data_IF_474927480549
#
_entry.id   IF_474927480549
#
_cell.length_a   1.000
_cell.length_b   1.000
_cell.length_c   1.000
_cell.angle_alpha   90.00
_cell.angle_beta   90.00
_cell.angle_gamma   90.00
#
_symmetry.space_group_name_H-M   'P 1'
#
loop_
_entity.id
_entity.type
_entity.pdbx_description
1 polymer ?
#
# COMPACT_ATOMS: atom_id res chain seq x y z
N UNK A 1 8.14 -24.27 14.39
CA UNK A 1 8.19 -23.09 15.17
C UNK A 1 9.49 -22.43 13.65
N UNK A 2 8.19 -21.43 13.41
CA UNK A 2 8.88 -20.34 12.23
C UNK A 2 9.23 -18.96 12.82
N UNK A 3 10.77 -19.04 12.51
CA UNK A 3 11.70 -18.25 13.00
C UNK A 3 11.00 -16.90 11.85
N UNK A 4 10.92 -15.66 12.30
CA UNK A 4 10.18 -14.68 11.70
C UNK A 4 11.33 -14.19 11.39
N UNK A 5 12.14 -13.40 10.48
CA UNK A 5 13.43 -12.79 10.52
C UNK A 5 13.27 -11.71 11.23
N UNK A 6 14.17 -11.33 12.04
CA UNK A 6 14.56 -9.86 12.69
C UNK A 6 13.86 -8.98 11.99
N UNK A 7 13.08 -8.17 11.50
CA UNK A 7 12.62 -6.96 11.12
C UNK A 7 13.60 -6.03 11.81
N UNK A 8 14.31 -5.51 11.29
CA UNK A 8 15.03 -3.93 11.73
C UNK A 8 14.00 -3.12 12.24
N UNK A 9 14.27 -1.99 13.13
CA UNK A 9 13.39 -0.84 13.50
C UNK A 9 12.40 -0.70 12.15
N UNK A 10 13.53 -0.15 10.97
CA UNK A 10 13.52 0.22 9.97
C UNK A 10 12.62 -0.11 8.77
N UNK A 11 12.75 -1.53 8.89
CA UNK A 11 11.88 -2.13 8.28
C UNK A 11 10.11 -2.19 9.00
N UNK A 12 10.14 -2.20 9.85
CA UNK A 12 8.81 -2.08 10.72
C UNK A 12 8.00 -1.11 10.24
N UNK A 13 9.07 0.08 10.28
CA UNK A 13 8.70 1.47 10.15
C UNK A 13 8.18 1.69 8.90
N UNK A 14 8.56 1.23 7.26
CA UNK A 14 8.29 0.74 6.45
C UNK A 14 6.72 -0.06 6.14
N UNK A 15 6.80 -0.73 6.89
CA UNK A 15 5.91 -1.57 6.47
C UNK A 15 4.86 -0.68 7.10
N UNK A 16 4.38 -0.12 8.44
CA UNK A 16 3.61 0.30 8.59
C UNK A 16 3.15 1.27 7.39
N UNK A 17 3.85 2.07 7.06
CA UNK A 17 4.03 3.22 6.11
C UNK A 17 3.27 2.96 4.82
N UNK A 18 3.72 1.66 3.94
CA UNK A 18 3.10 0.73 3.45
C UNK A 18 1.65 0.67 3.50
N UNK A 19 1.23 0.14 4.84
CA UNK A 19 -0.39 -0.79 4.98
C UNK A 19 -0.89 1.03 5.37
N UNK A 20 -0.78 1.93 5.91
CA UNK A 20 -1.28 3.03 5.94
C UNK A 20 -1.53 3.60 4.90
N UNK A 21 -1.04 3.75 3.64
CA UNK A 21 -1.03 4.04 2.11
C UNK A 21 -2.21 3.11 1.72
N UNK A 22 -1.91 1.69 1.96
CA UNK A 22 -2.50 1.03 1.09
C UNK A 22 -3.80 1.17 1.45
N UNK A 23 -4.13 0.91 2.97
CA UNK A 23 -5.39 1.69 3.96
C UNK A 23 -6.47 2.80 3.61
N UNK A 24 -5.64 4.04 3.31
CA UNK A 24 -6.00 4.98 2.32
C UNK A 24 -6.31 4.77 1.15
N UNK A 25 -5.74 3.83 0.52
CA UNK A 25 -6.15 3.89 -0.51
C UNK A 25 -7.88 3.09 -1.15
N UNK A 26 -7.45 1.66 -0.06
CA UNK A 26 -9.02 1.10 0.19
C UNK A 26 -9.89 1.84 0.84
N UNK A 27 -9.93 3.18 1.35
CA UNK A 27 -10.69 3.47 1.61
C UNK A 27 -11.00 4.85 0.87
N UNK A 28 -10.68 4.85 -0.51
CA UNK A 28 -10.50 5.43 -1.50
C UNK A 28 -10.63 7.30 -1.42
N UNK A 29 -9.94 7.18 -0.29
CA UNK A 29 -8.58 8.31 0.61
C UNK A 29 -8.07 9.40 -0.36
N UNK A 30 -8.04 10.70 -0.57
CA UNK A 30 -6.84 11.43 -0.82
C UNK A 30 -5.44 10.72 -0.42
N UNK A 31 -4.14 10.60 -1.08
CA UNK A 31 -3.23 10.08 -0.75
C UNK A 31 -2.37 10.89 -1.31
N UNK A 32 -1.41 12.15 -0.92
CA UNK A 32 -0.94 13.30 -1.50
C UNK A 32 0.70 12.62 -1.02
N UNK A 33 1.30 11.16 -0.99
CA UNK A 33 2.53 10.83 -0.95
C UNK A 33 3.50 10.51 -2.24
N UNK A 34 4.26 9.87 -2.62
CA UNK A 34 4.84 9.57 -4.29
C UNK A 34 4.35 8.17 -4.06
N UNK A 35 2.96 8.27 -4.63
CA UNK A 35 2.23 6.64 -5.31
C UNK A 35 3.23 5.74 -6.24
N UNK A 36 4.30 6.43 -6.49
CA UNK A 36 5.50 5.92 -7.43
C UNK A 36 5.85 3.95 -7.11
N UNK A 37 6.22 4.31 -5.94
CA UNK A 37 7.18 3.52 -5.53
C UNK A 37 6.22 2.29 -5.27
N UNK A 38 5.03 2.62 -4.54
CA UNK A 38 3.83 1.60 -4.82
C UNK A 38 3.54 0.98 -6.22
N UNK A 39 3.01 1.67 -7.10
CA UNK A 39 2.95 1.48 -8.59
C UNK A 39 3.78 0.49 -8.82
N UNK A 40 5.48 0.84 -8.65
CA UNK A 40 6.72 -0.14 -9.05
C UNK A 40 6.36 -1.28 -8.93
N UNK A 41 6.17 -0.86 -6.85
CA UNK A 41 6.72 -2.18 -6.28
C UNK A 41 4.93 -3.64 -6.92
N UNK A 42 4.17 -2.82 -7.75
CA UNK A 42 2.88 -3.97 -8.13
C UNK A 42 2.07 -4.15 -7.19
N UNK A 43 1.83 -3.20 -6.07
CA UNK A 43 1.46 -3.18 -5.29
C UNK A 43 -0.24 -2.51 -4.96
N UNK A 44 -0.32 -1.56 -6.10
CA UNK A 44 -1.37 -0.35 -6.79
C UNK A 44 -1.36 -0.41 -7.84
N UNK A 45 -2.46 -0.23 -8.41
CA UNK A 45 -2.34 0.32 -10.35
C UNK A 45 -3.15 1.59 -10.37
N UNK A 46 -3.75 1.93 -11.15
CA UNK A 46 -4.57 3.13 -11.48
C UNK A 46 -6.10 2.89 -12.24
N UNK A 47 -7.08 3.08 -11.70
CA UNK A 47 -7.93 2.10 -12.30
C UNK A 47 -9.29 3.31 -12.51
N UNK A 48 -8.52 4.01 -13.53
CA UNK A 48 -9.55 5.22 -14.68
C UNK A 48 -8.96 6.48 -13.00
N UNK A 49 -10.39 7.59 -13.52
CA UNK A 49 -10.09 8.88 -12.73
C UNK A 49 -11.63 8.69 -12.27
N UNK A 50 -10.96 9.28 -10.63
CA UNK A 50 -12.08 10.15 -10.24
C UNK A 50 -13.24 11.08 -10.57
N UNK A 51 -14.25 11.82 -9.99
CA UNK A 51 -15.24 13.09 -10.50
C UNK A 51 -13.85 14.23 -10.62
N UNK A 52 -13.04 14.40 -9.61
CA UNK A 52 -12.31 15.26 -9.94
C UNK A 52 -10.86 15.30 -10.06
N UNK A 53 -11.10 14.51 -11.87
CA UNK A 53 -10.08 14.20 -12.61
C UNK A 53 -8.61 13.90 -11.91
N UNK A 54 -8.60 12.99 -10.50
CA UNK A 54 -6.78 12.63 -9.75
C UNK A 54 -7.34 11.51 -10.55
N UNK A 55 -5.87 10.61 -10.40
CA UNK A 55 -5.69 9.20 -10.67
C UNK A 55 -6.98 8.10 -9.35
N UNK A 56 -7.33 7.44 -10.27
CA UNK A 56 -8.32 6.24 -8.85
C UNK A 56 -7.49 5.33 -9.02
N UNK A 57 -6.81 5.27 -7.48
CA UNK A 57 -5.54 4.40 -7.31
C UNK A 57 -6.78 2.84 -6.46
N UNK A 58 -6.31 1.59 -7.04
CA UNK A 58 -6.75 0.60 -6.72
C UNK A 58 -5.50 -0.51 -5.95
N UNK A 59 -6.16 -1.29 -4.94
CA UNK A 59 -5.16 -2.30 -4.87
C UNK A 59 -4.77 -3.71 -5.84
N UNK A 60 -3.83 -4.17 -6.45
CA UNK A 60 -3.92 -5.59 -6.66
C UNK A 60 -3.73 -6.58 -5.87
N UNK A 61 -3.97 -7.83 -5.91
CA UNK A 61 -3.78 -9.07 -5.00
C UNK A 61 -2.86 -8.96 -3.95
N UNK A 62 -1.55 -8.55 -4.70
CA UNK A 62 -0.47 -8.39 -4.00
C UNK A 62 -0.62 -7.07 -2.88
N UNK A 63 -1.06 -6.02 -2.98
CA UNK A 63 -1.42 -4.85 -2.33
C UNK A 63 -2.52 -5.50 -1.21
N UNK A 64 -3.66 -6.14 -1.35
CA UNK A 64 -4.09 -6.62 -0.91
C UNK A 64 -3.92 -7.97 0.75
N UNK A 65 -2.97 -8.49 -0.11
CA UNK A 65 -2.23 -9.52 0.63
C UNK A 65 -1.26 -8.60 1.89
N UNK A 66 -0.41 -7.96 1.79
CA UNK A 66 0.13 -7.10 2.71
C UNK A 66 -0.41 -6.55 3.58
N UNK A 67 -1.73 -5.90 3.22
CA UNK A 67 -2.93 -5.16 3.94
C UNK A 67 -3.16 -6.20 4.95
N UNK A 68 -3.56 -7.71 4.42
CA UNK A 68 -3.76 -8.83 4.96
C UNK A 68 -2.89 -9.15 5.92
N UNK A 69 -1.38 -9.31 5.73
CA UNK A 69 -0.75 -9.54 6.83
C UNK A 69 -0.52 -8.67 8.52
N UNK A 70 -1.50 -9.80 8.73
CA UNK A 70 -1.65 -9.07 10.20
C UNK A 70 -0.54 -9.92 11.54
N UNK A 71 0.39 -9.04 11.49
CA UNK A 71 1.41 -9.21 12.23
C UNK A 71 0.86 -9.86 13.96
#
# INVERSE_FOLDING_TARGET
MYQYPDFTEQQRKKIIEIQAVLTKISLKQPVFFNITVYTNAGLIKEHGKRKDNFPNWVLTEKGKQILNFVI
#
